data_IF_245437096755
#
_entry.id   IF_245437096755
#
_cell.length_a   1.000
_cell.length_b   1.000
_cell.length_c   1.000
_cell.angle_alpha   90.00
_cell.angle_beta   90.00
_cell.angle_gamma   90.00
#
_symmetry.space_group_name_H-M   'P 1'
#
loop_
_entity.id
_entity.type
_entity.pdbx_description
1 polymer ?
#
# COMPACT_ATOMS: atom_id res chain seq x y z
N UNK A 1 -34.40 3.83 -1.17
CA UNK A 1 -33.35 3.19 -0.16
C UNK A 1 -32.43 4.52 -0.48
N UNK A 2 -32.05 5.35 0.71
CA UNK A 2 -30.74 6.40 0.89
C UNK A 2 -30.30 6.04 1.95
N UNK A 3 -28.95 6.04 1.39
CA UNK A 3 -27.56 5.37 2.50
C UNK A 3 -26.30 5.08 1.89
N UNK A 4 -25.70 5.30 0.80
CA UNK A 4 -24.55 5.70 0.53
C UNK A 4 -24.01 6.88 0.42
N UNK A 5 -24.47 7.65 1.45
CA UNK A 5 -23.40 9.01 1.30
C UNK A 5 -22.48 9.85 2.51
N UNK A 6 -21.25 8.58 3.03
CA UNK A 6 -20.52 8.92 3.39
C UNK A 6 -19.47 9.14 2.51
N UNK A 7 -19.10 9.92 1.95
CA UNK A 7 -18.89 10.51 0.31
C UNK A 7 -17.65 9.42 0.42
N UNK A 8 -17.78 8.75 -1.09
CA UNK A 8 -16.57 8.00 -1.64
C UNK A 8 -15.08 8.23 -1.57
N UNK A 9 -15.21 9.37 -1.28
CA UNK A 9 -13.75 10.07 -0.96
C UNK A 9 -13.13 9.43 0.22
N UNK A 10 -13.40 9.95 1.33
CA UNK A 10 -13.39 9.03 3.14
C UNK A 10 -13.07 7.80 3.08
N UNK A 11 -14.19 7.23 2.18
CA UNK A 11 -14.14 5.63 2.13
C UNK A 11 -12.86 5.36 1.47
N UNK A 12 -12.24 6.06 0.18
CA UNK A 12 -11.39 5.60 -0.71
C UNK A 12 -9.69 6.24 0.50
N UNK A 13 -10.02 7.23 1.46
CA UNK A 13 -9.01 7.46 2.54
C UNK A 13 -8.56 6.49 3.14
N UNK A 14 -9.81 5.86 3.76
CA UNK A 14 -9.89 5.36 4.56
C UNK A 14 -8.98 3.48 4.07
N UNK A 15 -8.94 3.40 2.79
CA UNK A 15 -8.72 2.10 2.45
C UNK A 15 -7.27 2.67 2.17
N UNK A 16 -7.06 3.67 1.66
CA UNK A 16 -5.28 3.59 1.02
C UNK A 16 -4.80 4.08 2.64
N UNK A 17 -5.23 4.38 3.96
CA UNK A 17 -4.80 4.15 5.13
C UNK A 17 -4.35 2.55 5.19
N UNK A 18 -5.37 1.84 5.25
CA UNK A 18 -5.41 0.72 5.71
C UNK A 18 -4.73 0.05 5.16
N UNK A 19 -4.60 -0.02 3.75
CA UNK A 19 -3.47 -0.94 3.01
C UNK A 19 -1.71 -0.36 3.05
N UNK A 20 -1.51 0.84 2.94
CA UNK A 20 -0.42 1.59 3.75
C UNK A 20 -0.05 1.17 4.97
N UNK A 21 -0.96 1.38 5.62
CA UNK A 21 -0.32 0.55 7.66
C UNK A 21 -0.11 -1.01 7.36
N UNK A 22 -0.74 -1.62 6.60
CA UNK A 22 -0.41 -3.15 6.64
C UNK A 22 -0.72 -3.56 4.57
N UNK A 23 0.09 -3.62 4.08
CA UNK A 23 0.18 -3.99 2.60
C UNK A 23 -0.22 -5.38 2.47
N UNK A 24 0.10 -6.13 3.26
CA UNK A 24 -0.21 -7.63 3.63
C UNK A 24 -1.80 -8.18 3.87
N UNK A 25 -2.63 -6.76 4.09
CA UNK A 25 -3.61 -7.17 4.71
C UNK A 25 -4.95 -7.77 3.58
N UNK A 26 -5.59 -8.84 4.44
CA UNK A 26 -6.42 -9.38 3.48
C UNK A 26 -7.89 -8.56 3.09
N UNK A 27 -8.55 -9.34 1.98
CA UNK A 27 -9.62 -8.79 1.64
C UNK A 27 -10.93 -9.04 2.86
N UNK A 28 -10.97 -9.79 3.75
CA UNK A 28 -11.46 -10.30 4.63
C UNK A 28 -10.84 -9.17 5.89
N UNK A 29 -9.53 -9.16 6.03
CA UNK A 29 -9.26 -7.94 7.43
C UNK A 29 -10.04 -6.66 7.03
N UNK A 30 -9.82 -6.07 5.05
CA UNK A 30 -10.48 -4.70 5.17
C UNK A 30 -11.97 -4.66 4.99
N UNK A 31 -12.43 -6.29 4.94
CA UNK A 31 -14.30 -5.80 5.65
C UNK A 31 -14.36 -6.21 6.87
N UNK A 32 -13.87 -6.52 7.80
CA UNK A 32 -13.68 -6.21 8.99
C UNK A 32 -13.08 -4.97 9.65
N UNK A 33 -12.61 -4.03 9.06
CA UNK A 33 -12.28 -2.97 9.13
C UNK A 33 -13.04 -1.46 9.01
N UNK A 34 -13.68 -1.96 7.75
CA UNK A 34 -14.42 -1.04 7.09
C UNK A 34 -16.04 -1.14 7.52
N UNK A 35 -16.27 -2.37 7.84
CA UNK A 35 -17.67 -2.84 8.20
C UNK A 35 -18.18 -3.10 6.91
N UNK A 36 -17.81 -3.86 5.57
CA UNK A 36 -18.33 -3.73 4.10
C UNK A 36 -18.24 -4.65 3.57
N UNK A 37 -19.20 -5.25 2.86
CA UNK A 37 -19.05 -6.31 1.71
C UNK A 37 -17.95 -6.45 1.08
N UNK A 38 -17.78 -7.78 0.80
CA UNK A 38 -16.60 -7.89 0.31
C UNK A 38 -16.28 -7.63 -1.12
N UNK A 39 -18.00 -7.89 -1.96
CA UNK A 39 -18.14 -7.01 -3.54
C UNK A 39 -18.18 -5.58 -3.07
N UNK A 40 -18.01 -4.91 -2.69
CA UNK A 40 -17.78 -3.38 -2.22
C UNK A 40 -16.29 -3.56 -1.88
N UNK A 41 -16.09 -4.06 -0.90
CA UNK A 41 -14.18 -3.90 -0.69
C UNK A 41 -13.44 -3.77 -2.11
N UNK A 42 -13.99 -4.87 -2.96
CA UNK A 42 -13.33 -5.50 -4.23
C UNK A 42 -13.86 -4.57 -5.29
N UNK A 43 -14.48 -3.81 -5.34
CA UNK A 43 -14.98 -2.35 -6.33
C UNK A 43 -14.29 -1.44 -6.35
N UNK A 44 -14.19 -1.22 -4.60
CA UNK A 44 -12.98 0.18 -4.03
C UNK A 44 -11.68 -0.03 -4.72
N UNK A 45 -11.35 -1.38 -4.26
CA UNK A 45 -9.72 -2.02 -4.65
C UNK A 45 -9.62 -1.92 -6.13
N UNK A 46 -10.49 -2.58 -7.05
CA UNK A 46 -10.60 -2.98 -8.25
C UNK A 46 -10.46 -1.27 -9.12
N UNK A 47 -11.51 -1.39 -8.89
CA UNK A 47 -12.14 0.27 -9.39
C UNK A 47 -11.56 1.69 -9.09
N UNK A 48 -11.90 1.75 -8.12
CA UNK A 48 -11.16 3.42 -7.49
C UNK A 48 -9.60 3.27 -7.56
N UNK A 49 -8.68 2.24 -6.40
CA UNK A 49 -7.86 2.65 -6.17
C UNK A 49 -7.05 2.00 -7.36
N UNK A 50 -7.20 1.48 -8.65
CA UNK A 50 -6.87 0.59 -9.40
C UNK A 50 -5.51 -0.26 -9.15
N UNK A 51 -5.99 -1.07 -8.13
CA UNK A 51 -5.24 -2.08 -7.44
C UNK A 51 -5.17 -3.26 -7.70
N UNK A 52 -4.76 -4.24 -7.75
CA UNK A 52 -4.52 -5.53 -8.17
C UNK A 52 -3.69 -6.56 -6.70
N UNK A 53 -3.80 -7.61 -6.53
CA UNK A 53 -3.15 -8.51 -5.64
C UNK A 53 -1.76 -8.59 -6.82
N UNK A 54 -0.93 -8.90 -5.79
CA UNK A 54 0.32 -8.91 -6.30
C UNK A 54 1.12 -10.02 -5.08
N UNK A 55 1.92 -10.97 -5.54
CA UNK A 55 2.05 -11.99 -5.12
C UNK A 55 3.14 -11.75 -4.85
N UNK A 56 3.67 -11.48 -2.87
CA UNK A 56 5.16 -10.68 -2.88
C UNK A 56 6.36 -11.86 -3.44
N UNK A 57 6.96 -11.47 -3.87
CA UNK A 57 8.49 -11.91 -4.36
C UNK A 57 9.49 -12.51 -2.92
N UNK A 58 9.85 -13.93 -2.68
CA UNK A 58 10.78 -13.95 -1.95
C UNK A 58 11.77 -13.13 -1.57
N UNK A 59 11.70 -12.39 -0.21
CA UNK A 59 13.23 -11.68 -0.29
C UNK A 59 13.90 -12.17 1.16
N UNK A 60 15.46 -12.07 1.56
CA UNK A 60 16.22 -13.36 2.53
C UNK A 60 15.66 -12.50 3.53
N UNK A 61 15.32 -11.44 3.98
CA UNK A 61 15.25 -10.38 5.14
C UNK A 61 14.50 -9.16 4.95
N UNK A 62 13.40 -9.08 5.92
CA UNK A 62 12.45 -7.86 5.86
C UNK A 62 13.62 -6.62 6.64
N UNK A 63 13.43 -5.54 6.29
CA UNK A 63 14.14 -4.33 6.36
C UNK A 63 13.10 -3.62 7.60
N UNK A 64 14.00 -3.19 8.64
CA UNK A 64 13.36 -1.87 9.34
C UNK A 64 13.18 -0.79 8.82
N UNK A 65 12.40 0.31 9.50
CA UNK A 65 12.76 1.68 8.04
C UNK A 65 13.96 2.37 8.30
N UNK A 66 14.67 1.90 9.19
CA UNK A 66 16.11 2.53 9.94
C UNK A 66 16.69 2.05 8.62
N UNK A 67 16.76 0.51 8.53
CA UNK A 67 17.80 0.11 7.34
C UNK A 67 17.85 0.34 6.16
N UNK A 68 16.19 0.45 5.66
CA UNK A 68 15.70 1.30 3.90
C UNK A 68 16.27 2.41 3.49
N UNK A 69 16.05 3.44 5.13
CA UNK A 69 16.92 4.52 4.67
C UNK A 69 18.26 4.54 4.83
N UNK A 70 18.96 3.66 5.15
CA UNK A 70 20.25 3.50 5.32
C UNK A 70 20.80 3.04 4.13
N UNK A 71 20.22 2.18 3.53
CA UNK A 71 20.38 1.51 2.05
C UNK A 71 20.09 2.76 1.08
N UNK A 72 19.19 3.29 1.06
CA UNK A 72 19.14 4.24 0.36
C UNK A 72 20.02 5.76 0.30
N UNK A 73 20.35 5.91 1.39
CA UNK A 73 21.39 6.94 1.35
C UNK A 73 22.63 6.38 0.46
N UNK A 74 23.30 5.25 1.15
CA UNK A 74 24.13 4.93 0.07
C UNK A 74 24.47 4.50 -0.90
N UNK A 75 23.27 4.34 -1.34
CA UNK A 75 22.96 3.88 -2.86
C UNK A 75 22.74 5.16 -3.53
N UNK A 76 22.58 6.51 -2.85
CA UNK A 76 22.32 7.54 -3.85
C UNK A 76 24.52 8.36 -3.31
N UNK A 77 24.78 7.94 -2.42
CA UNK A 77 25.95 8.04 -2.46
C UNK A 77 27.43 7.28 -3.40
N UNK A 78 26.97 6.06 -4.03
CA UNK A 78 27.65 5.41 -4.78
C UNK A 78 26.97 6.01 -6.11
N UNK A 79 25.70 5.94 -6.23
CA UNK A 79 25.65 6.35 -8.07
C UNK A 79 26.27 8.12 -7.70
N UNK A 80 26.59 9.11 -6.84
CA UNK A 80 26.90 10.59 -6.98
C UNK A 80 28.56 10.24 -7.41
N UNK A 81 29.25 8.91 -6.68
CA UNK A 81 30.30 9.10 -6.53
C UNK A 81 30.89 8.56 -7.89
N UNK A 82 30.06 7.61 -8.75
CA UNK A 82 29.84 6.86 -9.84
C UNK A 82 29.89 7.98 -11.40
N UNK A 83 28.98 8.69 -11.00
CA UNK A 83 28.65 10.10 -12.23
C UNK A 83 29.41 11.24 -11.98
N UNK A 84 30.81 11.19 -11.07
CA UNK A 84 31.68 12.03 -10.85
C UNK A 84 32.99 11.49 -11.42
N UNK A 85 33.17 10.59 -11.57
CA UNK A 85 34.40 9.63 -11.90
C UNK A 85 34.53 9.63 -13.60
N UNK A 86 33.15 10.04 -13.64
CA UNK A 86 33.22 9.91 -15.43
C UNK A 86 33.17 11.55 -15.75
#
# INVERSE_FOLDING_TARGET
HSGITKTTTEIIEQFCLLIDDDPYITIEGIQERADMSCGTVQRIIGDHLKLRKITANYVPKDLSDVQRAKRGRICKQNLSQFQQAT
#
